data_IF_765458154681
#
_entry.id   IF_765458154681
#
_cell.length_a   1.000
_cell.length_b   1.000
_cell.length_c   1.000
_cell.angle_alpha   90.00
_cell.angle_beta   90.00
_cell.angle_gamma   90.00
#
_symmetry.space_group_name_H-M   'P 1'
#
loop_
_entity.id
_entity.type
_entity.pdbx_description
1 polymer ?
#
# COMPACT_ATOMS: atom_id res chain seq x y z
N UNK A 1 35.92 26.97 -27.88
CA UNK A 1 37.29 26.17 -26.62
C UNK A 1 37.92 27.77 -26.82
N UNK A 2 37.76 28.55 -25.55
CA UNK A 2 37.95 29.75 -25.07
C UNK A 2 39.70 29.20 -24.37
N UNK A 3 40.61 29.63 -25.10
CA UNK A 3 41.60 29.44 -24.38
C UNK A 3 42.20 30.85 -23.75
N UNK A 4 41.70 31.22 -22.17
CA UNK A 4 42.26 32.42 -21.88
C UNK A 4 44.16 32.17 -21.25
N UNK A 5 44.62 32.49 -22.59
CA UNK A 5 46.45 32.54 -22.15
C UNK A 5 46.44 34.20 -21.30
N UNK A 6 46.18 34.27 -20.48
CA UNK A 6 46.25 35.62 -19.59
C UNK A 6 47.09 35.25 -18.74
N UNK A 7 48.54 35.65 -18.61
CA UNK A 7 50.09 35.47 -17.62
C UNK A 7 49.77 36.66 -16.97
N UNK A 8 48.61 36.51 -16.00
CA UNK A 8 48.44 37.76 -14.85
C UNK A 8 48.83 37.07 -13.31
N UNK A 9 48.91 37.99 -12.75
CA UNK A 9 49.30 37.36 -11.13
C UNK A 9 48.22 36.77 -10.16
N UNK A 10 48.37 35.28 -10.42
CA UNK A 10 47.94 34.23 -9.98
C UNK A 10 46.86 35.02 -8.88
N UNK A 11 45.98 34.55 -8.13
CA UNK A 11 45.32 34.82 -6.73
C UNK A 11 45.84 33.35 -6.15
N UNK A 12 46.03 33.80 -4.49
CA UNK A 12 46.89 33.58 -3.89
C UNK A 12 48.33 33.19 -4.02
N UNK A 13 48.93 34.16 -4.72
CA UNK A 13 50.42 34.21 -5.22
C UNK A 13 51.39 32.91 -5.56
N UNK A 14 50.03 31.99 -6.75
CA UNK A 14 50.49 31.04 -7.72
C UNK A 14 50.58 31.84 -9.10
N UNK A 15 51.57 31.02 -9.26
CA UNK A 15 51.80 31.17 -10.93
C UNK A 15 50.39 31.02 -11.74
N UNK A 16 50.32 32.43 -12.69
CA UNK A 16 48.94 32.35 -13.16
C UNK A 16 48.55 31.38 -13.89
N UNK A 17 49.37 30.32 -14.15
CA UNK A 17 49.16 28.64 -14.72
C UNK A 17 48.34 28.10 -13.55
N UNK A 18 48.87 28.15 -12.66
CA UNK A 18 48.42 27.09 -11.22
C UNK A 18 47.16 27.38 -10.65
N UNK A 19 46.99 29.00 -10.90
CA UNK A 19 45.57 29.04 -10.48
C UNK A 19 44.35 29.28 -11.27
N UNK A 20 44.95 29.00 -12.72
CA UNK A 20 43.66 28.75 -13.63
C UNK A 20 43.07 27.43 -13.73
N UNK A 21 44.27 26.48 -13.65
CA UNK A 21 44.28 25.37 -13.17
C UNK A 21 43.28 24.85 -12.23
N UNK A 22 43.58 25.90 -11.26
CA UNK A 22 42.53 25.58 -9.68
C UNK A 22 41.36 26.29 -10.10
N UNK A 23 41.67 27.68 -10.88
CA UNK A 23 39.49 27.59 -10.64
C UNK A 23 38.53 27.17 -11.93
N UNK A 24 39.78 26.38 -12.78
CA UNK A 24 39.10 25.63 -13.66
C UNK A 24 38.30 23.98 -12.87
N UNK A 25 39.25 23.33 -12.08
CA UNK A 25 39.10 22.40 -11.54
C UNK A 25 38.24 22.15 -10.36
N UNK A 26 38.11 23.56 -9.98
CA UNK A 26 36.84 23.87 -8.88
C UNK A 26 35.57 24.45 -9.93
N UNK A 27 35.72 24.85 -10.73
CA UNK A 27 34.21 24.80 -11.39
C UNK A 27 33.67 23.47 -11.84
N UNK A 28 34.62 22.93 -12.54
CA UNK A 28 34.28 21.25 -13.02
C UNK A 28 33.82 20.68 -12.28
N UNK A 29 34.43 20.69 -10.70
CA UNK A 29 33.64 19.79 -9.50
C UNK A 29 32.18 20.45 -8.96
N UNK A 30 32.38 21.41 -9.30
CA UNK A 30 31.20 22.69 -8.70
C UNK A 30 29.76 22.27 -9.53
N UNK A 31 29.97 21.81 -11.18
CA UNK A 31 29.13 21.87 -12.10
C UNK A 31 29.08 20.09 -12.13
N UNK A 32 29.89 19.21 -11.40
CA UNK A 32 29.48 17.64 -11.38
C UNK A 32 28.73 17.47 -9.88
N UNK A 33 29.08 18.14 -9.32
CA UNK A 33 28.55 17.92 -7.87
C UNK A 33 26.58 18.70 -8.15
N UNK A 34 26.33 19.76 -8.57
CA UNK A 34 25.35 20.18 -8.84
C UNK A 34 24.86 19.27 -9.59
N UNK A 35 24.88 18.57 -11.04
CA UNK A 35 24.42 17.67 -11.75
C UNK A 35 23.96 16.52 -10.96
N UNK A 36 24.58 15.84 -10.28
CA UNK A 36 24.03 14.91 -9.50
C UNK A 36 23.58 14.84 -8.26
N UNK A 37 23.13 16.21 -8.05
CA UNK A 37 21.60 16.43 -7.29
C UNK A 37 20.81 16.90 -8.04
N UNK A 38 20.89 16.90 -9.22
CA UNK A 38 19.66 17.46 -9.97
C UNK A 38 19.06 15.76 -10.63
N UNK A 39 20.28 15.32 -10.50
CA UNK A 39 19.92 13.73 -11.18
C UNK A 39 19.00 13.28 -9.81
N UNK A 40 19.49 13.12 -8.82
CA UNK A 40 19.03 12.54 -7.84
C UNK A 40 17.94 13.08 -7.02
N UNK A 41 17.80 14.40 -7.39
CA UNK A 41 15.88 14.95 -6.88
C UNK A 41 15.44 14.75 -8.51
N UNK A 42 15.67 15.08 -10.00
CA UNK A 42 14.56 14.09 -10.44
C UNK A 42 14.16 12.68 -10.53
N UNK A 43 15.34 11.29 -9.26
CA UNK A 43 15.05 9.89 -9.18
C UNK A 43 14.21 10.02 -8.08
N UNK A 44 14.16 11.41 -6.76
CA UNK A 44 13.33 10.84 -6.18
C UNK A 44 11.75 11.80 -6.67
N UNK A 45 11.60 12.63 -7.15
CA UNK A 45 10.64 13.07 -7.70
C UNK A 45 9.81 11.97 -8.92
N UNK A 46 11.00 11.62 -9.79
CA UNK A 46 10.16 10.54 -9.94
C UNK A 46 10.01 8.94 -9.30
N UNK A 47 10.55 8.88 -8.27
CA UNK A 47 9.65 7.87 -7.20
C UNK A 47 8.41 8.49 -6.28
N UNK A 48 8.18 9.26 -6.27
CA UNK A 48 7.47 10.21 -5.54
C UNK A 48 5.85 9.93 -7.17
N UNK A 49 6.23 10.53 -8.12
CA UNK A 49 5.33 10.24 -8.89
C UNK A 49 4.50 8.60 -9.36
N UNK A 50 5.63 7.79 -9.09
CA UNK A 50 5.45 6.54 -9.41
C UNK A 50 4.71 5.63 -7.93
N UNK A 51 4.96 6.23 -7.17
CA UNK A 51 4.38 6.09 -5.72
C UNK A 51 2.65 6.92 -5.61
N UNK A 52 2.50 7.75 -5.96
CA UNK A 52 1.09 8.57 -6.19
C UNK A 52 0.33 7.26 -6.78
N UNK A 53 0.76 6.79 -8.29
CA UNK A 53 0.05 5.98 -9.01
C UNK A 53 0.00 4.67 -8.49
N UNK A 54 0.68 4.03 -7.90
CA UNK A 54 0.78 2.68 -7.24
C UNK A 54 -0.32 2.85 -5.90
N UNK A 55 -0.10 4.33 -5.25
CA UNK A 55 -1.13 4.20 -4.29
C UNK A 55 -2.39 4.59 -4.68
N UNK A 56 -2.75 5.24 -6.03
CA UNK A 56 -3.79 5.14 -6.80
C UNK A 56 -4.67 3.70 -7.43
N UNK A 57 -3.91 3.05 -7.39
CA UNK A 57 -4.10 1.83 -8.25
C UNK A 57 -4.20 0.89 -7.13
N UNK A 58 -3.75 1.08 -5.83
CA UNK A 58 -3.85 -0.40 -4.51
C UNK A 58 -5.24 0.56 -4.00
N UNK A 59 -5.87 2.12 -4.22
CA UNK A 59 -7.40 2.27 -3.45
C UNK A 59 -8.04 1.80 -4.23
N UNK A 60 -8.19 1.86 -5.53
CA UNK A 60 -9.13 1.33 -6.54
C UNK A 60 -8.74 0.11 -6.28
N UNK A 61 -7.94 -0.88 -6.17
CA UNK A 61 -8.07 -2.51 -6.04
C UNK A 61 -8.91 -2.83 -5.06
N UNK A 62 -8.14 -2.18 -3.43
CA UNK A 62 -8.92 -1.84 -2.51
C UNK A 62 -10.76 -1.90 -1.84
N UNK A 63 -11.23 -0.48 -2.91
CA UNK A 63 -12.45 -0.96 -3.14
C UNK A 63 -13.34 -1.93 -3.54
N UNK A 64 -12.56 -2.42 -4.94
CA UNK A 64 -13.13 -3.61 -5.68
C UNK A 64 -12.97 -4.67 -4.38
N UNK A 65 -12.28 -5.01 -4.02
CA UNK A 65 -11.51 -5.72 -3.08
C UNK A 65 -13.16 -6.10 -1.75
N UNK A 66 -13.40 -5.00 -1.27
CA UNK A 66 -14.22 -4.99 -0.36
C UNK A 66 -15.89 -5.23 -0.69
N UNK A 67 -15.90 -4.48 -2.20
CA UNK A 67 -17.45 -4.49 -3.11
C UNK A 67 -17.10 -5.86 -3.23
N UNK A 68 -16.64 -6.91 -3.78
CA UNK A 68 -16.58 -8.09 -3.79
C UNK A 68 -17.21 -8.70 -2.92
N UNK A 69 -16.80 -8.54 -1.46
CA UNK A 69 -16.87 -9.26 -0.43
C UNK A 69 -18.27 -9.02 0.41
N UNK A 70 -18.32 -7.39 0.17
CA UNK A 70 -19.75 -6.90 0.49
C UNK A 70 -20.99 -7.89 -0.17
N UNK A 71 -20.54 -8.10 -1.88
CA UNK A 71 -21.43 -8.97 -2.57
C UNK A 71 -21.72 -10.32 -1.89
N UNK A 72 -20.46 -10.78 -1.80
CA UNK A 72 -20.42 -12.53 -1.36
C UNK A 72 -21.47 -12.69 -0.28
N UNK A 73 -21.18 -12.08 0.89
CA UNK A 73 -22.18 -11.75 1.96
C UNK A 73 -23.63 -11.49 1.71
N UNK A 74 -24.27 -10.77 0.88
CA UNK A 74 -25.34 -10.26 0.44
C UNK A 74 -26.21 -11.67 -0.92
N UNK A 75 -25.11 -12.41 -1.15
CA UNK A 75 -25.26 -13.50 -1.99
C UNK A 75 -25.49 -14.57 -0.68
N UNK A 76 -24.43 -14.78 -0.20
CA UNK A 76 -25.03 -15.91 0.93
C UNK A 76 -25.77 -15.54 1.94
N UNK A 77 -26.42 -14.06 2.17
CA UNK A 77 -27.46 -13.90 3.15
C UNK A 77 -29.02 -14.07 2.58
N UNK A 78 -28.78 -13.95 1.06
CA UNK A 78 -29.80 -14.61 0.00
C UNK A 78 -30.56 -15.49 -0.29
N UNK A 79 -29.36 -16.89 -0.43
CA UNK A 79 -29.05 -17.97 -0.38
C UNK A 79 -29.57 -18.32 1.16
N UNK A 80 -29.51 -18.30 2.19
CA UNK A 80 -29.74 -18.92 3.22
C UNK A 80 -31.15 -17.94 3.99
N UNK A 81 -31.84 -16.71 3.38
CA UNK A 81 -32.94 -16.52 3.48
C UNK A 81 -33.94 -17.49 2.80
N UNK A 82 -33.50 -18.11 1.46
CA UNK A 82 -34.49 -19.06 0.91
C UNK A 82 -34.54 -20.28 1.15
N UNK A 83 -33.16 -20.71 1.73
CA UNK A 83 -33.10 -22.00 2.61
C UNK A 83 -33.96 -21.62 3.98
N UNK A 84 -34.25 -20.65 4.55
CA UNK A 84 -34.95 -21.03 6.26
C UNK A 84 -36.96 -20.71 5.28
N UNK A 85 -36.71 -20.03 3.91
CA UNK A 85 -38.39 -20.42 3.63
C UNK A 85 -38.68 -21.42 3.65
N UNK A 86 -37.62 -22.34 2.56
CA UNK A 86 -37.89 -23.52 2.22
C UNK A 86 -38.18 -24.53 3.18
N UNK A 87 -37.02 -24.38 4.04
CA UNK A 87 -37.29 -25.59 5.49
C UNK A 87 -38.88 -24.78 6.09
N UNK A 88 -39.20 -23.89 6.31
CA UNK A 88 -40.54 -23.15 6.92
C UNK A 88 -41.60 -23.87 6.23
N UNK A 89 -41.58 -23.76 4.65
CA UNK A 89 -42.56 -24.79 3.91
C UNK A 89 -42.66 -25.94 3.88
N UNK A 90 -41.42 -26.87 3.91
CA UNK A 90 -41.59 -28.29 4.46
C UNK A 90 -42.04 -28.66 5.43
N UNK A 91 -42.00 -27.71 6.78
CA UNK A 91 -42.61 -27.83 8.04
C UNK A 91 -44.26 -27.50 7.94
N UNK A 92 -44.66 -26.68 7.58
CA UNK A 92 -46.10 -26.73 6.98
C UNK A 92 -46.67 -27.72 6.45
N UNK A 93 -46.14 -28.23 5.27
CA UNK A 93 -46.13 -29.36 4.37
C UNK A 93 -46.65 -30.92 5.49
N UNK A 94 -45.25 -30.90 5.91
CA UNK A 94 -45.33 -31.98 7.02
C UNK A 94 -46.28 -31.88 7.80
N UNK A 95 -46.35 -30.93 8.59
CA UNK A 95 -47.85 -30.51 9.68
C UNK A 95 -49.39 -31.13 9.25
N UNK A 96 -49.52 -30.21 8.19
CA UNK A 96 -50.11 -30.58 7.28
C UNK A 96 -50.76 -32.15 6.64
N UNK A 97 -49.97 -32.18 6.27
CA UNK A 97 -50.00 -34.43 5.64
C UNK A 97 -50.31 -35.23 7.46
N UNK A 98 -49.24 -34.68 8.66
CA UNK A 98 -50.22 -35.31 9.70
C UNK A 98 -51.33 -34.93 9.76
N UNK A 99 -52.13 -33.91 10.25
CA UNK A 99 -53.36 -32.91 10.14
C UNK A 99 -54.23 -34.21 9.55
N UNK A 100 -53.70 -34.18 8.48
CA UNK A 100 -54.56 -34.76 6.91
C UNK A 100 -54.77 -36.21 6.99
N UNK A 101 -53.93 -36.91 7.76
CA UNK A 101 -53.71 -38.75 8.19
C UNK A 101 -54.61 -39.00 9.01
N UNK A 102 -55.75 -38.18 9.56
CA UNK A 102 -57.20 -38.34 10.70
C UNK A 102 -56.94 -38.82 11.30
N UNK A 103 -55.19 -39.35 12.08
CA UNK A 103 -55.14 -39.74 13.20
C UNK A 103 -55.36 -38.94 14.22
N UNK A 104 -55.94 -39.47 15.68
CA UNK A 104 -55.80 -38.38 16.85
C UNK A 104 -55.40 -39.19 17.59
N UNK A 105 -54.40 -39.12 18.83
CA UNK A 105 -53.82 -38.93 19.80
C UNK A 105 -52.55 -38.86 20.28
N UNK A 106 -51.58 -39.03 21.47
CA UNK A 106 -50.69 -38.48 21.72
C UNK A 106 -49.27 -38.61 20.95
N UNK A 107 -49.45 -39.63 20.12
CA UNK A 107 -48.26 -39.71 19.03
C UNK A 107 -48.14 -38.76 18.09
N UNK A 108 -49.34 -38.44 17.53
CA UNK A 108 -49.23 -36.97 16.94
C UNK A 108 -49.20 -36.39 17.07
N UNK A 109 -49.33 -35.99 18.17
CA UNK A 109 -48.63 -34.48 19.77
C UNK A 109 -47.41 -34.43 19.13
N UNK A 110 -46.62 -36.06 19.68
CA UNK A 110 -45.26 -36.16 19.69
C UNK A 110 -44.92 -35.71 18.63
N UNK A 111 -45.14 -36.29 17.38
CA UNK A 111 -44.75 -36.22 16.03
C UNK A 111 -44.54 -34.62 15.73
N UNK A 112 -45.79 -33.91 15.82
CA UNK A 112 -45.59 -32.30 15.27
C UNK A 112 -44.86 -31.67 16.13
N UNK A 113 -44.66 -32.32 17.33
CA UNK A 113 -43.39 -31.44 18.53
C UNK A 113 -42.01 -31.60 18.02
N UNK A 114 -41.86 -32.65 17.16
CA UNK A 114 -40.34 -33.38 17.13
C UNK A 114 -40.40 -32.37 15.71
N UNK A 115 -41.29 -32.39 14.77
CA UNK A 115 -41.26 -31.35 13.88
C UNK A 115 -41.02 -30.29 14.26
N UNK A 116 -41.45 -29.64 15.05
CA UNK A 116 -41.37 -28.06 14.96
C UNK A 116 -39.87 -27.95 16.19
N UNK A 117 -39.53 -28.93 16.66
CA UNK A 117 -38.09 -28.94 16.95
C UNK A 117 -36.87 -28.87 16.43
N UNK A 118 -36.77 -30.00 14.92
CA UNK A 118 -36.59 -30.07 14.07
C UNK A 118 -36.51 -28.56 12.82
N UNK A 119 -37.42 -28.08 12.87
CA UNK A 119 -37.55 -26.68 11.87
C UNK A 119 -36.52 -25.64 13.10
N UNK A 120 -36.89 -25.75 13.83
CA UNK A 120 -36.36 -24.63 14.93
C UNK A 120 -34.99 -24.66 15.01
N UNK A 121 -34.38 -26.12 15.15
CA UNK A 121 -33.03 -26.59 14.64
C UNK A 121 -32.15 -25.81 13.48
N UNK A 122 -33.29 -26.30 12.87
CA UNK A 122 -32.51 -25.74 11.12
C UNK A 122 -32.70 -24.45 10.98
N UNK A 123 -33.38 -23.37 11.61
CA UNK A 123 -33.40 -22.29 11.66
C UNK A 123 -32.51 -21.42 12.46
N UNK A 124 -32.20 -22.42 13.74
CA UNK A 124 -31.24 -21.64 14.62
C UNK A 124 -29.41 -21.99 13.81
N UNK A 125 -29.38 -23.11 13.28
CA UNK A 125 -28.18 -23.57 12.21
C UNK A 125 -28.27 -22.43 10.97
N UNK A 126 -29.06 -22.04 10.44
CA UNK A 126 -29.19 -20.93 9.83
C UNK A 126 -28.24 -19.82 10.32
N UNK A 127 -29.33 -18.87 11.23
CA UNK A 127 -28.79 -18.18 11.80
C UNK A 127 -27.29 -17.75 12.64
N UNK A 128 -26.94 -19.46 12.84
CA UNK A 128 -25.14 -19.36 13.16
C UNK A 128 -24.75 -19.33 12.20
N UNK A 129 -24.69 -19.51 11.26
CA UNK A 129 -24.43 -19.58 10.02
C UNK A 129 -24.25 -18.19 9.30
N UNK A 130 -25.53 -17.73 9.28
CA UNK A 130 -25.30 -16.08 9.03
C UNK A 130 -24.39 -15.19 10.22
N UNK A 131 -24.34 -15.64 11.29
CA UNK A 131 -23.29 -14.77 11.99
C UNK A 131 -22.08 -15.18 11.65
N UNK A 132 -21.58 -16.41 11.60
CA UNK A 132 -20.26 -16.70 11.14
C UNK A 132 -19.80 -15.72 10.12
N UNK A 133 -20.89 -15.98 8.73
CA UNK A 133 -20.41 -15.55 7.70
C UNK A 133 -20.27 -13.61 7.92
N UNK A 134 -21.29 -13.43 8.28
CA UNK A 134 -20.62 -11.45 8.71
C UNK A 134 -19.96 -11.37 9.74
N UNK A 135 -18.79 -12.51 10.75
CA UNK A 135 -18.08 -12.26 11.21
C UNK A 135 -16.61 -12.88 10.56
N UNK A 136 -16.53 -13.58 9.35
CA UNK A 136 -15.73 -13.82 8.71
C UNK A 136 -15.40 -12.42 7.64
N UNK A 137 -16.90 -12.04 6.87
CA UNK A 137 -16.44 -10.80 6.45
C UNK A 137 -15.73 -9.77 6.96
N UNK A 138 -16.17 -9.63 8.43
CA UNK A 138 -16.11 -8.22 9.49
C UNK A 138 -14.04 -8.55 9.45
N UNK A 139 -13.63 -10.10 9.43
CA UNK A 139 -12.37 -10.10 9.67
C UNK A 139 -11.31 -10.05 8.27
N UNK A 140 -12.04 -10.39 7.54
CA UNK A 140 -11.37 -9.94 5.79
C UNK A 140 -11.71 -8.31 5.60
N UNK A 141 -12.48 -7.83 6.12
CA UNK A 141 -12.40 -6.23 5.42
C UNK A 141 -11.17 -5.53 6.61
N UNK A 142 -11.34 -5.92 7.97
CA UNK A 142 -9.96 -5.37 8.83
C UNK A 142 -8.85 -6.08 8.44
N UNK A 143 -8.61 -7.23 7.67
CA UNK A 143 -7.41 -8.01 6.85
C UNK A 143 -7.04 -6.99 5.79
N UNK A 144 -7.74 -6.61 4.93
CA UNK A 144 -7.77 -5.76 3.77
C UNK A 144 -7.16 -4.45 4.46
N UNK A 145 -7.60 -3.92 5.30
CA UNK A 145 -7.56 -2.29 6.09
C UNK A 145 -6.09 -2.29 6.72
N UNK A 146 -5.46 -3.51 7.13
CA UNK A 146 -4.33 -3.49 7.65
C UNK A 146 -3.35 -3.85 6.37
N UNK A 147 -3.52 -4.26 5.16
CA UNK A 147 -2.89 -4.42 4.34
C UNK A 147 -2.63 -2.95 3.42
N UNK A 148 -4.05 -2.20 3.28
CA UNK A 148 -3.64 -1.01 2.67
C UNK A 148 -2.89 -0.31 3.28
N UNK A 149 -3.06 -0.11 5.00
CA UNK A 149 -2.73 0.82 5.80
C UNK A 149 -0.89 0.51 5.84
N UNK A 150 -0.35 -0.83 5.61
CA UNK A 150 0.71 -1.81 5.23
C UNK A 150 1.73 -0.99 4.38
N UNK A 151 0.69 -0.94 3.10
CA UNK A 151 1.36 -0.05 1.52
C UNK A 151 1.41 1.31 1.66
N UNK A 152 0.38 1.60 2.38
CA UNK A 152 0.62 3.25 2.76
C UNK A 152 1.51 3.72 3.23
N UNK A 153 2.07 2.83 4.56
CA UNK A 153 3.52 3.09 4.93
C UNK A 153 4.29 2.57 4.47
N UNK A 154 4.66 1.77 3.85
CA UNK A 154 6.01 1.01 2.74
C UNK A 154 6.22 2.25 1.81
N UNK A 155 5.22 3.23 1.38
CA UNK A 155 5.26 4.09 0.04
C UNK A 155 5.90 5.39 0.91
N UNK A 156 5.95 6.01 1.74
CA UNK A 156 5.68 6.44 2.50
C UNK A 156 7.15 6.61 2.57
N UNK A 157 7.82 5.11 3.44
CA UNK A 157 8.73 5.45 3.54
C UNK A 157 9.90 4.96 2.42
N UNK A 158 9.63 4.55 1.32
CA UNK A 158 9.97 5.01 0.07
C UNK A 158 10.39 6.06 -0.23
N UNK A 159 9.21 6.97 -0.19
CA UNK A 159 9.84 8.12 -0.74
C UNK A 159 10.29 8.54 0.37
N UNK A 160 10.05 8.66 1.48
CA UNK A 160 11.75 9.34 2.62
C UNK A 160 12.79 8.70 2.34
N UNK A 161 13.03 7.57 1.99
CA UNK A 161 14.19 7.18 1.55
C UNK A 161 14.63 7.92 0.02
N UNK A 162 13.81 8.26 -0.76
CA UNK A 162 14.11 8.66 -1.92
C UNK A 162 14.78 9.99 -1.92
N UNK A 163 14.31 10.69 -0.57
CA UNK A 163 14.69 12.13 -0.66
C UNK A 163 15.18 12.60 0.08
N UNK A 164 15.55 11.51 1.43
CA UNK A 164 16.97 11.24 2.20
C UNK A 164 18.27 11.31 1.37
N UNK A 165 18.04 10.20 -0.12
CA UNK A 165 19.11 10.14 -0.66
C UNK A 165 19.55 11.88 -1.44
N UNK A 166 18.72 12.74 -1.47
CA UNK A 166 19.21 13.83 -2.22
C UNK A 166 20.04 14.46 -1.38
N UNK A 167 21.59 14.63 -1.99
CA UNK A 167 22.19 15.80 -1.18
C UNK A 167 22.04 16.83 -0.61
N UNK A 168 22.64 17.13 0.49
CA UNK A 168 22.03 19.14 0.82
C UNK A 168 22.86 19.59 0.01
N UNK A 169 22.63 20.75 0.16
CA UNK A 169 23.48 21.69 -0.59
C UNK A 169 25.19 22.02 -0.17
N UNK A 170 24.79 22.12 1.52
CA UNK A 170 25.80 22.12 2.22
C UNK A 170 26.77 20.62 1.89
N UNK A 171 26.22 19.87 2.03
CA UNK A 171 27.29 18.59 1.68
C UNK A 171 27.92 18.45 0.26
N UNK A 172 26.99 18.91 -0.65
CA UNK A 172 27.35 19.33 -1.84
C UNK A 172 28.91 19.87 -2.34
N UNK A 173 28.17 21.51 -1.25
CA UNK A 173 29.41 22.45 -1.24
C UNK A 173 30.80 21.84 -0.77
N UNK A 174 30.46 21.48 0.37
CA UNK A 174 31.80 20.64 1.52
C UNK A 174 32.99 19.58 0.59
N UNK A 175 32.09 18.77 0.04
CA UNK A 175 32.55 17.77 -1.14
C UNK A 175 33.23 18.08 -2.42
N UNK A 176 33.01 19.52 -2.81
CA UNK A 176 33.49 20.25 -3.70
C UNK A 176 34.29 21.21 -3.55
N UNK A 177 34.68 21.61 -2.22
CA UNK A 177 35.16 22.47 -1.45
C UNK A 177 36.58 21.54 -1.47
N UNK A 178 36.25 20.20 -0.55
CA UNK A 178 37.54 19.20 0.19
C UNK A 178 38.27 18.79 -1.05
N UNK A 179 37.28 18.06 -1.91
CA UNK A 179 38.09 18.31 -3.81
C UNK A 179 38.73 19.41 -4.38
N UNK A 180 38.78 20.08 -4.27
CA UNK A 180 39.71 21.82 -4.58
C UNK A 180 40.82 21.82 -3.62
N UNK A 181 40.39 20.77 -2.12
CA UNK A 181 41.57 21.29 -1.48
C UNK A 181 42.74 19.98 -1.28
N UNK A 182 42.18 19.12 -2.09
CA UNK A 182 43.10 17.43 -2.22
C UNK A 182 44.04 17.97 -3.61
N UNK A 183 42.72 18.68 -4.86
CA UNK A 183 44.04 19.01 -5.69
C UNK A 183 44.74 20.15 -5.74
N UNK A 184 44.76 20.84 -5.14
CA UNK A 184 45.51 21.86 -4.41
C UNK A 184 46.40 21.30 -3.89
N UNK A 185 46.75 20.20 -3.05
CA UNK A 185 47.37 20.10 -1.95
C UNK A 185 48.44 18.98 -3.08
N UNK A 186 48.07 18.60 -3.90
CA UNK A 186 48.91 17.65 -5.09
C UNK A 186 49.52 18.28 -5.93
N UNK A 187 49.35 19.99 -6.36
CA UNK A 187 50.26 20.80 -7.25
C UNK A 187 51.37 21.42 -6.24
N UNK A 188 51.30 20.92 -5.15
CA UNK A 188 52.68 21.65 -4.48
C UNK A 188 53.78 20.90 -4.77
N UNK A 189 55.14 21.50 -4.68
CA UNK A 189 56.32 20.19 -4.92
C UNK A 189 56.68 19.72 -3.53
N UNK A 190 57.06 19.13 -3.44
CA UNK A 190 57.73 18.44 -2.21
C UNK A 190 58.92 19.27 -2.20
#
# INVERSE_FOLDING_TARGET
>A
MCVFAAAGPGILGLGGAASNLFLGSLGLNAVTGLAGRSAAQAAANQTYQSSLIANRSAEQAFAAQQEALAAQLKESRASKAQEKQAATIRGLQARGAVKASGRAGLTVDLLLQDQERQTANFRESINQALESASRQYTRNVRGLEAQRDNRRNQLTSNINQAYNQVPSLGSTLLNVATQGLTSYASLLPN
#
